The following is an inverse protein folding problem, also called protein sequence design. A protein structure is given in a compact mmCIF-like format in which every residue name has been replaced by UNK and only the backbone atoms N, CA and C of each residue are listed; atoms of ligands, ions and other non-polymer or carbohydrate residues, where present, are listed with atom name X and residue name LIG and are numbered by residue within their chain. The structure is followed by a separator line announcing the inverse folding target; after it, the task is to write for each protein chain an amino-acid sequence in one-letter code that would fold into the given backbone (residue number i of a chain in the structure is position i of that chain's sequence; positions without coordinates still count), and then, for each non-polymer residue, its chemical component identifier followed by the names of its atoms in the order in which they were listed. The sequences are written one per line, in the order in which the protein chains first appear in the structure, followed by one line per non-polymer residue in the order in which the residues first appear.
data_IF_395725051320
#
_entry.id   IF_395725051320
#
_cell.length_a   1.000
_cell.length_b   1.000
_cell.length_c   1.000
_cell.angle_alpha   90.00
_cell.angle_beta   90.00
_cell.angle_gamma   90.00
#
_symmetry.space_group_name_H-M   'P 1'
#
loop_
_entity.id
_entity.type
_entity.pdbx_description
1 polymer ?
#
# COMPACT_ATOMS: atom_id res chain seq x y z
N UNK A 1 12.14 -20.89 -0.84
CA UNK A 1 10.97 -19.89 -0.51
C UNK A 1 10.80 -20.05 -2.36
N UNK A 2 8.82 -20.00 -2.30
CA UNK A 2 8.00 -20.08 -3.90
C UNK A 2 7.39 -19.01 -3.11
N UNK A 3 6.77 -18.47 -4.22
CA UNK A 3 5.57 -17.88 -3.96
C UNK A 3 4.67 -18.14 -2.59
N UNK A 4 4.25 -19.24 -2.49
CA UNK A 4 3.12 -19.44 -1.27
C UNK A 4 4.18 -19.45 0.17
N UNK A 5 5.34 -19.78 0.23
CA UNK A 5 5.72 -20.14 1.08
C UNK A 5 5.79 -18.45 1.42
N UNK A 6 6.13 -17.64 0.48
CA UNK A 6 6.37 -15.91 1.18
C UNK A 6 4.83 -15.67 1.32
N UNK A 7 3.82 -15.75 0.64
CA UNK A 7 2.84 -15.46 1.27
C UNK A 7 2.12 -15.87 2.50
N UNK A 8 2.39 -17.17 3.11
CA UNK A 8 2.11 -17.84 4.31
C UNK A 8 2.52 -16.45 5.40
N UNK A 9 3.69 -16.10 4.95
CA UNK A 9 5.00 -15.45 6.00
C UNK A 9 4.26 -13.98 6.19
N UNK A 10 3.58 -13.40 4.85
CA UNK A 10 3.03 -12.07 4.81
C UNK A 10 1.78 -12.91 6.01
N UNK A 11 1.00 -13.41 5.88
CA UNK A 11 -0.09 -13.79 6.17
C UNK A 11 0.09 -14.02 7.85
N UNK A 12 0.99 -14.53 8.03
CA UNK A 12 1.22 -15.33 9.49
C UNK A 12 1.85 -14.19 10.67
N UNK A 13 3.00 -13.05 9.62
CA UNK A 13 3.31 -12.37 10.36
C UNK A 13 2.57 -11.16 11.11
N UNK A 14 2.98 -10.74 12.02
CA UNK A 14 2.64 -9.61 13.01
C UNK A 14 4.11 -8.44 12.66
N UNK A 15 3.48 -7.10 12.79
CA UNK A 15 4.11 -5.73 12.79
C UNK A 15 5.51 -5.97 13.74
N UNK A 16 5.49 -6.41 14.87
CA UNK A 16 6.67 -7.00 15.96
C UNK A 16 8.01 -8.08 14.70
N UNK A 17 7.48 -8.68 13.68
CA UNK A 17 8.21 -9.46 13.19
C UNK A 17 8.64 -8.77 11.97
N UNK A 18 8.79 -7.69 11.89
CA UNK A 18 9.21 -6.65 10.95
C UNK A 18 10.47 -5.22 11.39
N UNK A 19 11.62 -5.35 11.08
CA UNK A 19 12.00 -4.12 11.04
C UNK A 19 11.89 -2.89 10.37
N UNK A 20 10.96 -2.24 10.93
CA UNK A 20 10.51 -1.05 9.58
C UNK A 20 11.57 0.19 9.77
N UNK A 21 12.02 0.52 8.66
CA UNK A 21 12.97 1.66 8.18
C UNK A 21 12.04 2.88 7.88
N UNK A 22 11.89 3.81 8.89
CA UNK A 22 10.63 5.09 8.07
C UNK A 22 11.29 6.32 8.17
N UNK A 23 10.88 7.16 6.84
CA UNK A 23 11.86 8.44 6.97
C UNK A 23 12.88 8.67 6.11
N UNK A 24 13.30 9.86 5.15
CA UNK A 24 14.74 10.30 4.72
C UNK A 24 15.27 9.25 4.58
N UNK A 25 15.47 9.00 2.68
CA UNK A 25 16.08 8.61 2.04
C UNK A 25 15.82 7.73 1.09
N UNK A 26 16.54 7.89 -0.45
CA UNK A 26 15.46 6.59 -1.19
C UNK A 26 15.26 5.34 -0.59
N UNK A 27 14.42 4.88 -1.19
CA UNK A 27 14.36 3.34 -1.33
C UNK A 27 15.13 2.38 -2.29
N UNK A 28 15.44 3.36 -3.19
CA UNK A 28 16.20 2.88 -4.58
C UNK A 28 15.17 2.07 -5.39
N UNK A 29 14.12 2.12 -5.11
CA UNK A 29 12.96 1.40 -6.28
C UNK A 29 12.35 2.53 -6.23
N UNK A 30 12.56 3.31 -7.20
CA UNK A 30 11.85 4.58 -7.77
C UNK A 30 11.38 4.40 -9.18
N UNK A 31 10.39 4.88 -9.22
CA UNK A 31 9.30 4.93 -10.58
C UNK A 31 9.75 6.14 -11.25
N UNK A 32 10.34 6.46 -12.48
CA UNK A 32 10.03 7.67 -13.23
C UNK A 32 9.51 7.74 -14.50
N UNK A 33 8.87 9.32 -14.60
CA UNK A 33 8.18 9.28 -15.86
C UNK A 33 8.49 10.77 -15.89
N UNK A 34 8.33 11.22 -17.51
CA UNK A 34 8.29 12.73 -17.26
C UNK A 34 7.22 12.91 -18.03
N UNK A 35 7.02 14.79 -18.23
CA UNK A 35 5.91 15.27 -18.78
C UNK A 35 6.61 16.32 -18.98
N UNK A 36 6.03 17.25 -20.21
CA UNK A 36 6.27 18.40 -20.86
C UNK A 36 6.41 19.59 -19.82
N UNK A 37 6.50 20.08 -19.41
CA UNK A 37 6.86 21.52 -18.31
C UNK A 37 7.04 22.99 -19.27
N UNK A 38 6.89 23.65 -18.47
CA UNK A 38 7.32 25.24 -18.85
C UNK A 38 8.35 25.49 -19.53
N UNK A 39 9.14 24.58 -19.39
CA UNK A 39 11.45 24.92 -19.22
C UNK A 39 11.80 24.23 -20.01
N UNK A 40 10.70 23.02 -20.58
CA UNK A 40 11.34 21.50 -21.35
C UNK A 40 10.81 20.39 -20.74
N UNK A 41 11.41 19.03 -20.56
CA UNK A 41 10.81 18.11 -20.46
C UNK A 41 11.17 17.93 -18.61
N UNK A 42 10.09 17.66 -18.03
CA UNK A 42 10.22 17.80 -16.16
C UNK A 42 10.22 16.50 -16.36
N UNK A 43 11.58 15.79 -15.31
CA UNK A 43 11.56 14.26 -14.66
C UNK A 43 10.75 14.14 -13.02
N UNK A 44 9.88 13.64 -13.22
CA UNK A 44 9.47 12.79 -12.35
C UNK A 44 9.63 11.45 -11.54
N UNK A 45 9.79 11.53 -9.88
CA UNK A 45 10.09 10.87 -9.53
C UNK A 45 9.25 10.33 -8.38
N UNK A 46 8.60 9.07 -8.45
CA UNK A 46 7.54 8.51 -7.61
C UNK A 46 8.69 7.31 -6.79
N UNK A 47 8.75 7.52 -5.33
CA UNK A 47 9.68 6.27 -4.71
C UNK A 47 8.27 5.60 -3.40
N UNK A 48 8.86 4.74 -3.16
CA UNK A 48 8.17 4.15 -1.78
C UNK A 48 8.36 4.87 -0.77
N UNK A 49 7.08 5.33 0.20
CA UNK A 49 7.64 6.07 1.46
C UNK A 49 8.26 5.28 2.77
N UNK A 50 8.44 4.28 2.39
CA UNK A 50 8.94 3.57 3.86
C UNK A 50 9.48 2.11 3.38
N UNK A 51 9.93 1.49 3.95
CA UNK A 51 10.64 -0.36 3.87
C UNK A 51 10.74 -1.01 4.83
N UNK A 52 10.65 -2.49 4.66
CA UNK A 52 10.86 -3.14 5.89
C UNK A 52 11.38 -4.20 5.46
N UNK A 53 12.47 -4.91 6.97
CA UNK A 53 12.96 -6.54 6.77
C UNK A 53 12.28 -7.13 7.85
N UNK A 54 12.25 -8.77 6.91
CA UNK A 54 11.45 -9.59 8.39
C UNK A 54 12.79 -9.95 9.07
N UNK A 55 12.08 -9.65 10.32
CA UNK A 55 13.27 -10.34 10.86
C UNK A 55 14.37 -11.72 11.17
N UNK A 56 12.94 -12.47 10.87
CA UNK A 56 13.73 -13.63 10.63
C UNK A 56 14.37 -13.91 9.31
N UNK A 57 13.95 -13.74 8.07
CA UNK A 57 14.97 -13.92 7.45
C UNK A 57 15.26 -12.59 6.86
N UNK A 58 16.34 -11.96 6.60
CA UNK A 58 16.08 -10.61 5.95
C UNK A 58 16.38 -10.25 4.30
N UNK A 59 16.56 -11.60 3.71
CA UNK A 59 16.05 -11.75 2.42
C UNK A 59 14.85 -10.92 1.66
N UNK A 60 13.65 -10.89 3.07
CA UNK A 60 12.43 -10.91 2.57
C UNK A 60 12.48 -9.05 3.21
N UNK A 61 12.01 -8.32 1.86
CA UNK A 61 11.75 -6.98 1.96
C UNK A 61 10.11 -6.44 1.68
N UNK A 62 9.79 -5.82 2.48
CA UNK A 62 8.51 -4.66 1.76
C UNK A 62 9.03 -3.37 1.48
N UNK A 63 8.68 -2.91 0.58
CA UNK A 63 8.64 -1.51 0.28
C UNK A 63 6.78 -1.05 0.05
N UNK A 64 6.61 -0.16 0.80
CA UNK A 64 5.40 0.96 0.47
C UNK A 64 5.06 2.11 0.81
N UNK A 65 3.93 2.80 0.11
CA UNK A 65 3.67 4.05 0.29
C UNK A 65 3.56 4.88 -0.95
N UNK A 66 4.51 4.02 -2.46
CA UNK A 66 4.25 4.77 -3.64
C UNK A 66 2.65 5.16 -4.12
N UNK A 67 2.58 5.97 -5.13
CA UNK A 67 1.10 6.58 -5.76
C UNK A 67 1.23 5.43 -6.87
N UNK A 68 0.09 5.39 -6.89
CA UNK A 68 -0.45 4.19 -8.33
C UNK A 68 -0.20 5.88 -9.75
N UNK A 69 -0.15 6.67 -9.39
CA UNK A 69 -0.29 8.07 -10.13
C UNK A 69 0.55 9.27 -9.84
N UNK A 70 1.40 9.73 -11.24
CA UNK A 70 2.56 10.82 -10.99
C UNK A 70 2.34 11.98 -10.89
N UNK A 71 2.26 12.48 -9.65
CA UNK A 71 1.95 14.04 -9.13
C UNK A 71 2.58 15.31 -10.55
N UNK A 72 1.57 15.32 -11.12
CA UNK A 72 2.00 16.27 -12.56
C UNK A 72 1.68 17.78 -11.98
N UNK A 73 2.46 18.52 -12.73
CA UNK A 73 2.37 20.11 -12.13
C UNK A 73 1.18 20.63 -12.87
N UNK A 74 0.03 21.45 -12.05
CA UNK A 74 -1.29 21.51 -12.63
C UNK A 74 -2.45 20.39 -12.02
N UNK A 75 -2.25 19.26 -12.10
CA UNK A 75 -3.13 18.20 -11.92
C UNK A 75 -3.79 18.41 -10.41
N UNK A 76 -5.14 18.43 -10.18
CA UNK A 76 -5.75 18.58 -9.08
C UNK A 76 -6.17 17.24 -8.98
N UNK A 77 -5.24 16.75 -7.44
CA UNK A 77 -4.93 15.71 -6.61
C UNK A 77 -5.40 14.19 -7.25
N UNK A 78 -4.50 13.29 -7.28
CA UNK A 78 -4.76 11.46 -7.13
C UNK A 78 -6.00 11.34 -5.95
N UNK A 79 -6.47 12.42 -5.26
CA UNK A 79 -8.04 12.08 -4.35
C UNK A 79 -8.15 11.76 -5.10
N UNK A 80 -9.11 10.35 -4.79
CA UNK A 80 -10.58 9.75 -5.28
C UNK A 80 -11.28 9.76 -4.74
N UNK A 81 -12.91 9.95 -4.93
CA UNK A 81 -14.05 9.48 -4.08
C UNK A 81 -14.81 8.45 -4.23
N UNK A 82 -14.50 7.65 -3.67
CA UNK A 82 -15.60 6.25 -3.88
C UNK A 82 -16.99 6.49 -2.93
N UNK A 83 -17.98 5.96 -3.20
CA UNK A 83 -19.45 5.75 -2.61
C UNK A 83 -19.38 5.49 -1.03
N UNK A 84 -18.21 4.23 -0.87
CA UNK A 84 -17.84 3.71 0.27
C UNK A 84 -16.91 4.42 1.11
N UNK A 85 -16.24 5.62 0.54
CA UNK A 85 -15.17 6.40 1.16
C UNK A 85 -16.17 7.32 1.91
N UNK A 86 -16.99 8.12 1.81
CA UNK A 86 -18.04 9.03 1.89
C UNK A 86 -18.82 8.73 3.77
N UNK A 87 -17.94 7.38 4.05
CA UNK A 87 -18.74 7.32 5.56
C UNK A 87 -17.37 8.00 6.69
N UNK A 88 -16.17 8.23 5.37
CA UNK A 88 -14.92 9.15 6.44
C UNK A 88 -15.27 10.46 6.50
N UNK A 89 -14.91 11.17 7.58
CA UNK A 89 -14.58 12.51 7.52
C UNK A 89 -13.73 13.12 6.43
N UNK A 90 -12.83 12.48 6.10
CA UNK A 90 -12.05 12.51 4.77
C UNK A 90 -12.28 11.60 4.08
N UNK A 91 -13.13 12.19 3.09
CA UNK A 91 -13.85 11.36 1.74
C UNK A 91 -12.49 11.13 0.50
N UNK A 92 -11.40 11.37 0.77
CA UNK A 92 -10.63 11.19 -0.41
C UNK A 92 -9.78 9.98 0.01
N UNK A 93 -9.36 9.29 -1.11
CA UNK A 93 -8.57 8.07 -1.30
C UNK A 93 -7.36 8.28 -2.00
N UNK A 94 -6.13 7.92 -1.71
CA UNK A 94 -5.05 8.01 -2.32
C UNK A 94 -4.85 6.71 -2.85
N UNK A 95 -4.55 6.31 -4.11
CA UNK A 95 -4.02 4.79 -4.20
C UNK A 95 -2.86 4.65 -4.34
N UNK A 96 -1.97 3.10 -3.63
CA UNK A 96 -0.69 3.33 -3.22
C UNK A 96 -0.81 1.52 -3.46
N UNK A 97 0.72 1.20 -3.76
CA UNK A 97 1.06 -0.04 -3.96
C UNK A 97 2.01 -0.44 -2.77
N UNK A 98 2.25 -1.80 -2.78
CA UNK A 98 3.27 -2.59 -1.78
C UNK A 98 4.05 -3.63 -2.73
N UNK A 99 5.41 -3.36 -2.77
CA UNK A 99 6.41 -4.31 -3.20
C UNK A 99 7.02 -5.30 -2.37
N UNK A 100 6.95 -6.38 -2.83
CA UNK A 100 7.16 -7.53 -2.11
C UNK A 100 8.69 -8.08 -2.38
N UNK A 101 9.85 -8.19 -2.11
CA UNK A 101 10.90 -8.82 -2.49
C UNK A 101 11.66 -9.84 -1.70
N UNK A 102 11.94 -10.62 -2.69
CA UNK A 102 13.05 -11.82 -2.43
C UNK A 102 14.46 -11.76 -2.78
N UNK A 103 15.42 -11.70 -1.75
CA UNK A 103 16.50 -11.68 -2.72
C UNK A 103 16.90 -10.41 -3.39
N UNK A 104 16.16 -8.93 -2.96
CA UNK A 104 16.03 -8.13 -3.86
C UNK A 104 15.32 -8.42 -5.38
N UNK A 105 14.60 -9.42 -5.54
CA UNK A 105 14.14 -9.54 -6.44
C UNK A 105 12.31 -9.07 -6.26
N UNK A 106 11.96 -8.28 -7.24
CA UNK A 106 9.98 -8.22 -6.86
C UNK A 106 9.56 -9.26 -7.55
N UNK A 107 8.97 -10.39 -6.29
CA UNK A 107 8.72 -11.41 -6.53
C UNK A 107 6.63 -11.27 -5.97
N UNK A 108 6.32 -10.20 -5.76
CA UNK A 108 4.78 -9.77 -5.56
C UNK A 108 4.35 -7.94 -5.60
N UNK A 109 3.33 -7.66 -6.04
CA UNK A 109 2.49 -6.63 -5.52
C UNK A 109 1.56 -6.73 -5.58
N UNK A 110 0.91 -5.66 -4.22
CA UNK A 110 -0.27 -5.57 -3.44
C UNK A 110 -0.67 -3.84 -3.82
N UNK A 111 -1.99 -3.89 -4.22
CA UNK A 111 -2.60 -2.58 -4.78
C UNK A 111 -3.55 -2.38 -3.22
N UNK A 112 -3.59 -1.03 -2.90
CA UNK A 112 -4.27 -0.72 -1.94
C UNK A 112 -4.62 0.71 -1.43
N UNK A 113 -5.65 1.27 -0.77
CA UNK A 113 -6.09 2.64 -0.53
C UNK A 113 -5.78 3.00 0.59
N UNK A 114 -5.16 4.63 0.56
CA UNK A 114 -5.12 5.48 1.76
C UNK A 114 -6.19 6.43 1.89
N UNK A 115 -7.01 5.98 3.06
CA UNK A 115 -8.20 6.92 3.71
C UNK A 115 -7.82 7.46 4.53
N UNK A 116 -8.79 8.46 5.00
CA UNK A 116 -9.56 9.00 5.92
C UNK A 116 -8.36 10.40 6.23
N UNK A 117 -7.62 10.59 5.48
CA UNK A 117 -6.65 11.49 5.37
C UNK A 117 -5.36 10.53 6.21
N UNK A 118 -5.06 9.63 5.81
CA UNK A 118 -4.11 8.72 6.05
C UNK A 118 -4.26 7.59 6.90
N UNK A 119 -5.44 7.74 7.55
CA UNK A 119 -5.46 6.83 9.32
C UNK A 119 -5.61 5.59 8.59
N UNK A 120 -6.70 5.18 6.92
CA UNK A 120 -6.87 3.96 7.34
C UNK A 120 -6.09 3.63 5.72
N UNK A 121 -5.09 2.38 6.11
CA UNK A 121 -4.90 1.43 4.90
C UNK A 121 -6.01 0.39 4.73
N UNK A 122 -6.93 0.04 3.75
CA UNK A 122 -7.64 -0.74 2.99
C UNK A 122 -7.18 -1.43 1.71
N UNK A 123 -7.66 -2.86 1.56
CA UNK A 123 -7.46 -3.52 0.41
C UNK A 123 -8.20 -2.45 -0.50
N UNK A 124 -7.72 -2.62 -1.89
CA UNK A 124 -8.24 -2.05 -3.38
C UNK A 124 -9.04 -3.40 -3.38
N UNK A 125 -10.39 -2.75 -3.35
CA UNK A 125 -11.84 -3.62 -3.92
C UNK A 125 -11.84 -3.15 -5.39
N UNK A 126 -11.63 -3.84 -6.65
CA UNK A 126 -12.06 -3.32 -7.96
C UNK A 126 -13.18 -3.52 -7.94
N UNK A 127 -13.73 -2.12 -8.41
CA UNK A 127 -14.97 -1.50 -8.60
C UNK A 127 -16.04 -2.74 -8.73
N UNK A 128 -15.84 -3.83 -9.93
CA UNK A 128 -15.84 -4.99 -10.42
C UNK A 128 -16.58 -6.36 -9.23
N UNK A 129 -15.36 -6.39 -8.26
CA UNK A 129 -15.79 -7.18 -7.14
C UNK A 129 -16.51 -6.57 -6.16
N UNK A 130 -16.54 -5.26 -6.37
CA UNK A 130 -17.66 -4.69 -5.16
C UNK A 130 -16.62 -4.60 -4.05
N UNK A 131 -16.96 -4.56 -2.82
CA UNK A 131 -15.71 -4.59 -1.38
C UNK A 131 -15.58 -6.03 -1.01
N UNK A 132 -15.95 -7.09 -1.88
CA UNK A 132 -15.24 -8.52 -1.13
C UNK A 132 -13.49 -8.34 -1.92
N UNK A 133 -13.12 -9.19 -0.77
CA UNK A 133 -11.41 -9.24 -0.85
C UNK A 133 -11.26 -10.86 -0.43
N UNK A 134 -10.28 -11.36 -0.71
CA UNK A 134 -9.45 -12.84 -0.47
C UNK A 134 -9.08 -12.58 0.91
N UNK A 135 -8.64 -13.57 1.72
CA UNK A 135 -7.86 -13.27 3.49
C UNK A 135 -6.65 -12.74 3.02
N UNK A 136 -6.11 -13.14 1.67
CA UNK A 136 -4.68 -12.83 1.32
C UNK A 136 -4.71 -11.12 0.90
N UNK A 137 -5.36 -10.80 0.66
CA UNK A 137 -5.34 -9.35 0.20
C UNK A 137 -6.44 -8.80 1.69
N UNK A 138 -6.86 -9.06 2.11
CA UNK A 138 -7.02 -8.84 3.94
C UNK A 138 -5.72 -8.63 4.86
N UNK A 139 -5.12 -9.67 4.85
CA UNK A 139 -4.05 -9.73 5.64
C UNK A 139 -2.93 -8.94 5.16
N UNK A 140 -2.87 -8.36 3.65
CA UNK A 140 -1.58 -8.03 2.97
C UNK A 140 -1.99 -6.52 3.96
N UNK A 141 -2.98 -6.10 3.47
CA UNK A 141 -3.33 -4.76 3.65
C UNK A 141 -3.38 -4.75 5.18
N UNK A 142 -3.92 -5.65 6.50
CA UNK A 142 -3.45 -5.16 7.43
C UNK A 142 -2.21 -5.17 7.77
N UNK A 143 -1.49 -5.61 7.30
CA UNK A 143 -0.08 -6.02 7.70
C UNK A 143 0.39 -4.36 7.24
N UNK A 144 0.75 -4.42 6.24
CA UNK A 144 0.54 -2.66 5.44
C UNK A 144 0.11 -1.45 6.52
N UNK A 145 -1.29 -1.42 7.10
CA UNK A 145 -1.46 -0.69 7.87
C UNK A 145 -0.48 -0.81 9.60
N UNK A 146 -0.47 -1.97 9.87
CA UNK A 146 0.33 -1.91 11.12
C UNK A 146 1.75 -1.50 10.87
N UNK A 147 2.24 -2.12 9.42
CA UNK A 147 4.01 -1.30 9.46
C UNK A 147 3.77 0.56 9.14
N UNK A 148 2.85 0.94 8.77
CA UNK A 148 2.54 2.04 8.78
C UNK A 148 2.52 3.23 10.37
N UNK A 149 2.07 4.00 10.27
CA UNK A 149 2.11 5.00 11.38
C UNK A 149 0.44 4.64 12.52
N UNK A 150 0.32 3.31 12.17
CA UNK A 150 -1.14 2.95 12.66
C UNK A 150 -0.96 1.46 13.16
N UNK A 151 -1.13 1.61 14.43
CA UNK A 151 -0.65 0.17 15.30
C UNK A 151 -2.30 -0.52 15.68
N UNK A 152 -3.13 0.32 15.38
CA UNK A 152 -4.78 -0.22 15.70
C UNK A 152 -6.14 0.26 14.52
N UNK A 153 -6.39 -0.22 14.91
CA UNK A 153 -8.18 0.41 13.98
C UNK A 153 -8.11 -0.58 12.70
N UNK A 154 -7.58 -1.09 12.12
CA UNK A 154 -7.38 -1.66 10.51
C UNK A 154 -9.24 -2.19 10.92
N UNK A 155 -9.42 -3.72 11.38
CA UNK A 155 -11.19 -4.04 11.55
C UNK A 155 -11.74 -3.25 11.74
N UNK A 156 -11.49 -2.13 12.12
CA UNK A 156 -12.71 -1.21 12.66
C UNK A 156 -13.27 -0.32 10.97
N UNK A 157 -11.88 -0.17 10.38
CA UNK A 157 -11.89 0.48 9.37
C UNK A 157 -12.17 -0.43 8.30
N UNK A 158 -12.08 -1.37 8.00
CA UNK A 158 -12.58 -2.04 6.98
C UNK A 158 -13.83 -2.93 7.56
N UNK A 159 -14.58 -3.04 8.55
CA UNK A 159 -15.89 -2.77 8.86
C UNK A 159 -16.68 -1.79 8.56
N UNK A 160 -16.61 -0.55 8.64
CA UNK A 160 -16.57 0.49 8.89
C UNK A 160 -17.34 0.76 7.24
N UNK A 161 -16.30 0.43 6.53
CA UNK A 161 -16.89 0.66 5.02
C UNK A 161 -17.46 -0.26 4.05
N UNK A 162 -17.70 -1.63 4.91
CA UNK A 162 -18.14 -2.47 4.39
C UNK A 162 -17.61 -3.96 3.94
N UNK A 163 -16.40 -3.68 3.88
CA UNK A 163 -15.41 -4.60 2.85
C UNK A 163 -15.85 -6.34 3.64
N UNK A 164 -15.88 -6.99 3.47
CA UNK A 164 -16.12 -8.64 3.52
C UNK A 164 -14.83 -9.56 2.98
N UNK A 165 -14.82 -10.47 3.64
CA UNK A 165 -13.79 -11.56 2.96
C UNK A 165 -14.29 -13.05 2.62
N UNK A 166 -14.16 -13.24 0.99
CA UNK A 166 -14.94 -14.57 0.50
C UNK A 166 -14.60 -15.61 1.25
N UNK A 167 -15.32 -16.45 1.69
CA UNK A 167 -14.72 -17.86 2.49
C UNK A 167 -15.08 -18.14 3.80
N UNK A 168 -15.30 -17.05 4.40
CA UNK A 168 -15.67 -17.29 5.67
C UNK A 168 -16.36 -17.69 6.11
#
# INVERSE_FOLDING_TARGET
MNLEEFRRIIQSSGPDDWHVIKHQGPSYHNWFDGSPGANGYRLEVNSHYATASYKPDLNITIAWGMGLDFEHEGDQSHARIFEWSKTFNDKTVRLCFADFFWCGALVDRFNYVVADGGRAVLPWALEIRGLATTQHEHDTAKLIHHLGDHVEGFEKYFQRVGFTVEGG
#
